data_IF_372373304260
#
_entry.id   IF_372373304260
#
_cell.length_a   1.000
_cell.length_b   1.000
_cell.length_c   1.000
_cell.angle_alpha   90.00
_cell.angle_beta   90.00
_cell.angle_gamma   90.00
#
_symmetry.space_group_name_H-M   'P 1'
#
loop_
_entity.id
_entity.type
_entity.pdbx_description
1 polymer ?
#
# COMPACT_ATOMS: atom_id res chain seq x y z
N UNK A 1 6.29 -5.75 6.52
CA UNK A 1 6.71 -4.23 7.23
C UNK A 1 7.99 -4.01 6.78
N UNK A 2 8.95 -4.78 7.05
CA UNK A 2 10.11 -5.05 6.06
C UNK A 2 10.17 -4.38 5.07
N UNK A 3 9.41 -4.46 3.97
CA UNK A 3 9.27 -4.54 2.82
C UNK A 3 9.63 -2.91 2.27
N UNK A 4 8.71 -2.24 3.01
CA UNK A 4 8.71 -0.35 3.45
C UNK A 4 10.49 0.38 3.61
N UNK A 5 10.75 -0.76 4.72
CA UNK A 5 12.11 -0.97 5.16
C UNK A 5 13.42 -0.54 4.14
N UNK A 6 12.71 -2.22 3.45
CA UNK A 6 13.77 -2.52 2.57
C UNK A 6 14.47 -1.63 1.51
N UNK A 7 13.17 -1.38 1.04
CA UNK A 7 13.26 -0.51 -0.42
C UNK A 7 13.87 0.98 0.25
N UNK A 8 13.12 1.43 1.12
CA UNK A 8 14.11 2.53 1.79
C UNK A 8 15.54 2.72 1.87
N UNK A 9 15.77 1.82 2.36
CA UNK A 9 17.42 0.92 2.37
C UNK A 9 17.97 0.75 1.12
N UNK A 10 17.22 0.27 0.33
CA UNK A 10 18.21 0.37 -1.23
C UNK A 10 18.01 1.16 -1.72
N UNK A 11 17.32 2.73 -1.68
CA UNK A 11 17.01 3.79 -1.82
C UNK A 11 18.16 4.42 -1.23
N UNK A 12 19.15 4.62 -0.36
CA UNK A 12 19.01 5.23 0.44
C UNK A 12 18.54 6.54 1.21
N UNK A 13 17.40 5.71 1.48
CA UNK A 13 16.11 6.76 2.32
C UNK A 13 16.13 6.39 3.84
N UNK A 14 17.12 7.35 4.56
CA UNK A 14 16.84 7.25 6.12
C UNK A 14 15.49 7.88 6.83
N UNK A 15 14.61 8.68 6.12
CA UNK A 15 12.81 8.86 6.41
C UNK A 15 12.52 9.35 5.18
N UNK A 16 10.97 8.70 4.88
CA UNK A 16 10.28 9.38 3.77
C UNK A 16 8.93 9.68 4.63
N UNK A 17 8.26 10.80 3.42
CA UNK A 17 6.81 11.19 3.77
C UNK A 17 5.85 9.85 3.02
N UNK A 18 4.79 8.77 3.97
CA UNK A 18 4.34 7.84 3.42
C UNK A 18 3.31 8.20 2.21
N UNK A 19 2.96 8.01 1.58
CA UNK A 19 1.33 8.25 1.08
C UNK A 19 0.84 6.46 0.87
N UNK A 20 -0.72 6.52 1.35
CA UNK A 20 -1.02 5.18 1.76
C UNK A 20 -2.26 5.03 1.21
N UNK A 21 -2.67 4.54 0.25
CA UNK A 21 -4.41 4.47 -0.39
C UNK A 21 -4.73 3.25 -0.71
N UNK A 22 -6.02 3.10 0.26
CA UNK A 22 -6.53 1.89 0.50
C UNK A 22 -6.09 1.20 1.47
N UNK A 23 -5.46 -0.24 1.21
CA UNK A 23 -5.19 -1.26 2.26
C UNK A 23 -3.18 -0.55 2.10
N UNK A 24 -2.96 -0.38 1.29
CA UNK A 24 -1.71 0.44 1.79
C UNK A 24 -1.64 1.73 3.07
N UNK A 25 -2.75 2.22 2.58
CA UNK A 25 -2.90 3.38 3.95
C UNK A 25 -2.69 2.68 5.22
N UNK A 26 -3.32 1.45 5.33
CA UNK A 26 -3.51 0.85 6.69
C UNK A 26 -1.95 0.39 7.27
N UNK A 27 -1.06 -0.24 6.16
CA UNK A 27 0.09 -0.37 6.11
C UNK A 27 0.88 0.50 6.57
N UNK A 28 0.92 1.93 5.75
CA UNK A 28 1.62 3.11 5.91
C UNK A 28 1.10 3.40 7.34
N UNK A 29 0.07 3.59 7.48
CA UNK A 29 -0.27 3.92 9.25
C UNK A 29 0.30 3.21 10.24
N UNK A 30 0.58 1.82 9.99
CA UNK A 30 1.28 0.60 11.51
C UNK A 30 2.87 0.70 10.56
N UNK A 31 3.32 0.74 9.93
CA UNK A 31 4.40 1.91 9.69
C UNK A 31 4.97 2.82 10.22
N UNK A 32 4.50 4.26 9.95
CA UNK A 32 4.18 5.24 10.70
C UNK A 32 4.67 4.98 12.33
N UNK A 33 3.59 4.62 13.16
CA UNK A 33 3.56 3.77 14.40
C UNK A 33 4.39 3.83 14.61
N UNK A 34 5.26 2.66 14.16
CA UNK A 34 6.34 0.97 14.56
C UNK A 34 7.07 2.11 14.51
N UNK A 35 7.81 3.19 13.29
CA UNK A 35 8.92 3.64 12.88
C UNK A 35 8.77 5.15 13.05
N UNK A 36 8.87 5.95 14.03
CA UNK A 36 8.37 7.18 13.94
C UNK A 36 9.43 7.91 13.33
N UNK A 37 11.04 7.57 14.11
CA UNK A 37 12.57 8.19 13.22
C UNK A 37 12.56 8.00 11.82
N UNK A 38 11.64 6.91 11.54
CA UNK A 38 11.58 6.56 9.74
C UNK A 38 10.53 7.44 8.96
N UNK A 39 10.00 7.96 9.85
CA UNK A 39 8.92 8.68 8.94
C UNK A 39 8.48 9.93 9.08
N UNK A 40 8.88 10.60 8.18
CA UNK A 40 8.45 12.52 8.40
C UNK A 40 6.90 12.82 8.34
N UNK A 41 6.09 12.25 7.57
CA UNK A 41 4.69 12.46 7.57
C UNK A 41 4.32 11.21 7.07
N UNK A 42 2.82 11.32 7.51
CA UNK A 42 2.01 10.40 6.38
C UNK A 42 0.91 10.92 5.82
N UNK A 43 0.63 10.88 4.61
CA UNK A 43 -0.64 10.83 3.92
C UNK A 43 -1.31 9.71 3.82
N UNK A 44 -2.89 10.16 3.85
CA UNK A 44 -3.69 8.90 3.35
C UNK A 44 -4.50 9.61 2.39
N UNK A 45 -4.86 8.32 1.92
CA UNK A 45 -6.54 8.19 0.84
C UNK A 45 -7.47 7.41 0.63
N UNK A 46 -9.13 7.55 0.84
CA UNK A 46 -9.34 6.51 1.11
C UNK A 46 -9.38 5.47 1.98
N UNK A 47 -8.38 5.56 2.94
CA UNK A 47 -8.25 4.53 3.63
C UNK A 47 -9.19 3.87 5.02
N UNK A 48 -9.21 3.11 5.29
CA UNK A 48 -10.31 2.40 6.37
C UNK A 48 -9.59 2.85 7.74
N UNK A 49 -9.74 4.31 9.01
CA UNK A 49 -9.18 4.06 9.91
C UNK A 49 -9.57 3.11 11.22
N UNK A 50 -10.74 1.96 10.95
CA UNK A 50 -10.71 0.89 11.54
C UNK A 50 -11.90 -0.05 10.84
N UNK A 51 -11.93 -1.33 10.85
CA UNK A 51 -12.55 -1.76 10.05
C UNK A 51 -13.36 -2.87 10.77
N UNK A 52 -14.59 -2.35 11.54
CA UNK A 52 -15.24 -3.27 12.17
C UNK A 52 -15.73 -4.79 11.64
N UNK A 53 -15.81 -4.68 10.92
CA UNK A 53 -16.40 -5.97 10.37
C UNK A 53 -14.96 -6.85 9.14
N UNK A 54 -14.64 -7.21 9.55
CA UNK A 54 -13.89 -8.47 8.20
C UNK A 54 -14.78 -8.99 8.21
N UNK A 55 -15.50 -8.64 6.52
CA UNK A 55 -16.60 -9.49 6.37
C UNK A 55 -15.67 -11.30 6.48
N UNK A 56 -16.27 -12.02 6.80
CA UNK A 56 -16.25 -13.07 6.77
C UNK A 56 -17.12 -13.95 5.84
N UNK A 57 -16.67 -13.55 4.19
CA UNK A 57 -16.78 -14.75 3.89
C UNK A 57 -16.03 -16.01 4.12
N UNK A 58 -17.03 -16.69 4.27
CA UNK A 58 -16.56 -18.26 5.23
C UNK A 58 -15.80 -19.05 4.34
N UNK A 59 -14.89 -19.13 4.25
CA UNK A 59 -14.36 -20.46 3.79
C UNK A 59 -13.64 -21.36 5.10
N UNK A 60 -14.24 -22.60 5.12
CA UNK A 60 -13.53 -23.66 6.24
C UNK A 60 -12.26 -24.20 5.75
N UNK A 61 -11.51 -23.96 6.62
CA UNK A 61 -10.17 -24.44 6.69
C UNK A 61 -9.33 -23.82 6.02
N UNK A 62 -7.88 -23.03 6.97
CA UNK A 62 -6.95 -22.86 6.76
C UNK A 62 -6.08 -21.34 6.46
N UNK A 63 -6.47 -20.83 7.01
CA UNK A 63 -4.75 -19.54 6.97
C UNK A 63 -5.15 -18.50 5.78
N UNK A 64 -5.34 -17.02 6.37
CA UNK A 64 -4.41 -15.95 6.18
C UNK A 64 -4.23 -15.79 4.71
N UNK A 65 -5.37 -14.84 3.82
CA UNK A 65 -4.83 -13.43 3.36
C UNK A 65 -5.96 -12.47 3.00
N UNK A 66 -5.62 -11.57 3.55
CA UNK A 66 -6.76 -10.65 3.92
C UNK A 66 -6.37 -9.52 2.42
N UNK A 67 -7.34 -9.38 1.86
CA UNK A 67 -7.84 -8.49 0.99
C UNK A 67 -6.75 -7.96 -0.15
N UNK A 68 -8.39 -8.80 -1.84
CA UNK A 68 -7.37 -8.02 -2.69
C UNK A 68 -8.63 -7.00 -3.25
N UNK A 69 -8.17 -5.93 -3.53
CA UNK A 69 -8.97 -5.22 -4.49
C UNK A 69 -8.33 -5.80 -5.96
N UNK A 70 -9.33 -5.91 -6.66
CA UNK A 70 -8.81 -6.81 -7.70
C UNK A 70 -7.69 -5.64 -8.80
N UNK A 71 -7.06 -6.63 -9.53
CA UNK A 71 -5.96 -6.07 -10.56
C UNK A 71 -6.85 -5.06 -11.21
N UNK A 72 -7.91 -5.70 -11.95
CA UNK A 72 -8.32 -4.28 -12.48
C UNK A 72 -8.80 -2.73 -12.26
N UNK A 73 -9.10 -2.64 -10.43
CA UNK A 73 -9.49 -1.71 -10.20
C UNK A 73 -8.20 -0.65 -9.77
N UNK A 74 -7.14 -1.43 -9.63
CA UNK A 74 -5.70 -0.70 -9.63
C UNK A 74 -5.33 -0.46 -10.90
N UNK A 75 -5.84 -1.43 -12.02
CA UNK A 75 -5.60 -0.47 -13.16
C UNK A 75 -6.22 0.62 -13.62
N UNK A 76 -7.56 0.85 -13.26
CA UNK A 76 -8.31 1.46 -13.93
C UNK A 76 -7.83 2.52 -13.14
N UNK A 77 -7.87 2.74 -11.62
CA UNK A 77 -6.98 3.77 -10.89
C UNK A 77 -5.77 4.59 -11.55
N UNK A 78 -4.89 3.58 -11.71
CA UNK A 78 -3.55 4.07 -11.39
C UNK A 78 -3.80 4.85 -13.30
N UNK A 79 -4.21 4.27 -14.33
CA UNK A 79 -4.57 5.27 -15.77
C UNK A 79 -5.42 6.40 -15.46
N UNK A 80 -6.73 6.60 -14.26
CA UNK A 80 -7.09 7.24 -14.41
C UNK A 80 -6.15 9.07 -13.53
N UNK A 81 -5.50 8.69 -12.92
CA UNK A 81 -4.41 9.30 -12.23
C UNK A 81 -3.49 9.73 -13.00
N UNK A 82 -2.70 8.92 -13.45
CA UNK A 82 -1.54 8.78 -14.08
C UNK A 82 -1.64 9.44 -15.83
N UNK A 83 -2.51 9.09 -16.37
CA UNK A 83 -2.96 8.45 -17.52
C UNK A 83 -2.37 8.15 -18.49
N UNK A 84 -1.31 6.70 -17.72
CA UNK A 84 -0.66 5.64 -18.29
C UNK A 84 -0.93 4.76 -17.79
N UNK A 85 -0.81 2.85 -18.07
CA UNK A 85 -0.98 2.15 -17.38
C UNK A 85 0.20 1.24 -16.74
N UNK A 86 0.35 1.00 -15.55
CA UNK A 86 1.58 0.26 -15.17
C UNK A 86 2.58 -0.33 -15.89
N UNK A 87 2.01 -1.04 -16.74
CA UNK A 87 2.92 -1.37 -18.14
C UNK A 87 3.74 -0.74 -19.03
N UNK A 88 3.19 0.58 -19.18
CA UNK A 88 3.63 1.59 -20.02
C UNK A 88 4.81 2.30 -19.30
N UNK A 89 4.63 2.05 -17.63
CA UNK A 89 5.90 2.67 -16.84
C UNK A 89 7.05 1.78 -16.85
N UNK A 90 6.55 0.36 -16.92
CA UNK A 90 7.55 -0.98 -17.08
C UNK A 90 8.47 -0.35 -18.25
N UNK A 91 7.74 -0.28 -19.64
CA UNK A 91 8.35 -0.09 -20.45
C UNK A 91 9.00 1.28 -20.83
N UNK A 92 8.87 2.50 -20.02
CA UNK A 92 10.13 3.34 -20.19
C UNK A 92 11.31 3.07 -19.35
N UNK A 93 11.09 2.01 -18.75
CA UNK A 93 12.52 1.91 -17.93
C UNK A 93 13.39 0.66 -18.32
N UNK A 94 13.15 0.29 -19.50
CA UNK A 94 14.05 -0.71 -20.23
C UNK A 94 14.08 -0.07 -21.66
#
# INVERSE_FOLDING_TARGET
MDDIRAVMDAVNSEKAILFGHSEGGTVSALFAATYPNRTISLITFGIFAKRKYALWLSVENNIAETAFASPSYFFKCFKKEFGLSPSDVLQQLY
#
